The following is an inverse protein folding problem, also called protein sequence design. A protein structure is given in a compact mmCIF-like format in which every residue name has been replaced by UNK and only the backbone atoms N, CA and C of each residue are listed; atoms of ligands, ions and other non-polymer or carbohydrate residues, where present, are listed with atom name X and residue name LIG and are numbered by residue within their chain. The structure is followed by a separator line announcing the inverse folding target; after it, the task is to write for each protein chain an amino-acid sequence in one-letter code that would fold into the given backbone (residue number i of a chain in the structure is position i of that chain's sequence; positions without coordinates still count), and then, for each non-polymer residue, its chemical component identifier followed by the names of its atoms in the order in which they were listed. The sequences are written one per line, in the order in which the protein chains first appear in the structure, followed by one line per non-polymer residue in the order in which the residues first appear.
data_IF_209876567242
#
_entry.id   IF_209876567242
#
_cell.length_a   1.000
_cell.length_b   1.000
_cell.length_c   1.000
_cell.angle_alpha   90.00
_cell.angle_beta   90.00
_cell.angle_gamma   90.00
#
_symmetry.space_group_name_H-M   'P 1'
#
loop_
_entity.id
_entity.type
_entity.pdbx_description
1 polymer ?
#
# COMPACT_ATOMS: atom_id res chain seq x y z
N UNK A 1 -13.40 11.95 19.18
CA UNK A 1 -12.84 11.11 18.06
C UNK A 1 -12.63 12.07 16.70
N UNK A 2 -12.20 12.67 16.21
CA UNK A 2 -12.19 12.92 14.32
C UNK A 2 -12.15 11.38 13.61
N UNK A 3 -12.65 11.19 13.03
CA UNK A 3 -12.76 10.83 12.02
C UNK A 3 -11.63 10.61 11.33
N UNK A 4 -10.52 9.83 10.77
CA UNK A 4 -9.19 10.08 9.86
C UNK A 4 -9.70 10.57 8.63
N UNK A 5 -9.54 11.14 7.87
CA UNK A 5 -9.45 11.93 6.79
C UNK A 5 -9.19 10.88 5.50
N UNK A 6 -10.16 10.38 5.00
CA UNK A 6 -10.14 9.69 3.88
C UNK A 6 -8.83 10.06 2.25
N UNK A 7 -7.88 9.50 2.42
CA UNK A 7 -7.15 9.87 1.35
C UNK A 7 -7.47 8.73 -0.06
N UNK A 8 -8.13 9.80 -1.03
CA UNK A 8 -8.41 8.89 -2.64
C UNK A 8 -7.72 8.81 -3.08
N UNK A 9 -7.86 7.75 -3.83
CA UNK A 9 -7.00 6.63 -4.27
C UNK A 9 -7.59 6.48 -6.17
N UNK A 10 -8.37 5.69 -6.23
CA UNK A 10 -9.38 5.77 -7.49
C UNK A 10 -10.62 5.16 -7.02
N UNK A 11 -11.25 5.39 -8.61
CA UNK A 11 -12.67 4.31 -8.34
C UNK A 11 -12.56 3.06 -8.61
N UNK A 12 -13.12 1.66 -8.21
CA UNK A 12 -13.61 0.64 -8.84
C UNK A 12 -14.27 0.77 -10.52
N UNK A 13 -14.33 -0.09 -11.29
CA UNK A 13 -15.26 0.08 -12.03
C UNK A 13 -16.79 -0.80 -11.92
N UNK A 14 -16.99 -1.21 -10.25
CA UNK A 14 -18.27 -1.30 -10.17
C UNK A 14 -18.83 -0.07 -8.91
N UNK A 15 -18.15 1.22 -9.49
CA UNK A 15 -18.16 2.39 -8.50
C UNK A 15 -17.59 2.49 -6.99
N UNK A 16 -16.75 1.49 -6.62
CA UNK A 16 -16.68 1.75 -5.01
C UNK A 16 -15.53 1.88 -5.13
N UNK A 17 -15.45 2.98 -3.95
CA UNK A 17 -14.40 4.29 -3.85
C UNK A 17 -13.05 3.40 -3.25
N UNK A 18 -11.93 3.47 -3.78
CA UNK A 18 -10.45 2.77 -2.83
C UNK A 18 -10.18 3.97 -1.66
N UNK A 19 -10.03 4.25 -1.18
CA UNK A 19 -9.18 5.50 -0.19
C UNK A 19 -8.03 4.93 0.60
N UNK A 20 -7.39 5.65 1.22
CA UNK A 20 -6.71 5.11 2.57
C UNK A 20 -7.16 5.80 3.86
N UNK A 21 -7.87 5.36 4.71
CA UNK A 21 -8.85 5.97 5.97
C UNK A 21 -7.96 5.30 7.44
N UNK A 22 -7.05 5.61 7.85
CA UNK A 22 -6.47 5.63 9.21
C UNK A 22 -5.25 4.87 8.14
N UNK A 23 -4.65 3.69 8.64
CA UNK A 23 -3.89 2.58 8.44
C UNK A 23 -4.19 1.64 6.95
N UNK A 24 -5.28 2.01 7.13
CA UNK A 24 -5.75 0.75 6.03
C UNK A 24 -6.18 1.49 4.80
N UNK A 25 -6.01 0.61 3.24
CA UNK A 25 -6.52 0.81 2.36
C UNK A 25 -7.88 0.05 2.85
N UNK A 26 -9.21 0.61 2.38
CA UNK A 26 -10.46 0.76 2.32
C UNK A 26 -10.90 0.67 1.07
N UNK A 27 -12.26 0.10 0.80
CA UNK A 27 -13.13 -0.30 -0.40
C UNK A 27 -14.36 0.17 -0.11
N UNK A 28 -14.70 1.15 0.00
CA UNK A 28 -16.30 1.98 0.44
C UNK A 28 -16.57 2.15 1.68
N UNK A 29 -15.10 2.28 2.42
CA UNK A 29 -15.06 2.29 3.88
C UNK A 29 -14.49 1.45 4.28
N UNK A 30 -14.93 -0.12 3.88
CA UNK A 30 -14.24 -1.39 4.70
C UNK A 30 -12.74 -1.39 4.14
N UNK A 31 -11.89 -1.83 5.24
CA UNK A 31 -10.43 -1.76 5.17
C UNK A 31 -10.19 -3.39 4.30
N UNK A 32 -9.45 -3.07 3.35
CA UNK A 32 -8.99 -4.08 3.22
C UNK A 32 -7.28 -4.88 2.79
N UNK A 33 -6.20 -4.02 3.16
CA UNK A 33 -5.18 -4.28 3.72
C UNK A 33 -4.49 -2.87 3.78
N UNK A 34 -3.47 -3.43 5.12
CA UNK A 34 -2.85 -2.35 5.51
C UNK A 34 -0.82 -1.67 4.86
N UNK A 35 -1.04 -2.64 3.96
CA UNK A 35 0.00 -2.54 3.36
C UNK A 35 0.17 -2.89 2.03
N UNK A 36 1.15 -2.54 1.16
CA UNK A 36 0.98 -2.58 -0.60
C UNK A 36 1.94 -4.14 -0.81
N UNK A 37 1.91 -4.69 -1.47
CA UNK A 37 2.51 -6.00 -2.09
C UNK A 37 3.11 -5.79 -3.46
N UNK A 38 4.07 -5.58 -3.99
CA UNK A 38 4.95 -5.42 -5.15
C UNK A 38 4.14 -6.87 -5.80
N UNK A 39 3.79 -6.42 -7.18
CA UNK A 39 2.87 -7.36 -8.07
C UNK A 39 4.04 -8.50 -8.07
N UNK A 40 5.29 -8.62 -8.03
CA UNK A 40 5.90 -9.78 -8.57
C UNK A 40 6.16 -10.65 -7.48
N UNK A 41 6.14 -10.35 -5.90
CA UNK A 41 5.83 -10.94 -5.11
C UNK A 41 4.61 -11.22 -4.58
N UNK A 42 3.22 -11.16 -5.83
CA UNK A 42 2.12 -11.56 -5.58
C UNK A 42 1.86 -13.08 -6.76
N UNK A 43 1.31 -13.96 -5.44
CA UNK A 43 1.15 -15.36 -6.15
C UNK A 43 0.52 -15.99 -7.53
N UNK A 44 -0.45 -14.77 -7.68
CA UNK A 44 -1.34 -14.06 -8.50
C UNK A 44 -1.26 -13.11 -9.61
N UNK A 45 0.34 -12.66 -9.60
CA UNK A 45 0.35 -11.45 -10.64
C UNK A 45 0.32 -11.87 -11.80
N UNK A 46 -0.02 -13.00 -12.75
CA UNK A 46 0.04 -13.35 -13.96
C UNK A 46 -1.69 -12.90 -14.21
N UNK A 47 -2.58 -13.24 -13.17
CA UNK A 47 -4.17 -13.20 -13.58
C UNK A 47 -4.11 -11.91 -13.63
N UNK A 48 -3.78 -10.98 -12.53
CA UNK A 48 -3.77 -9.42 -12.24
C UNK A 48 -3.40 -8.66 -13.35
N UNK A 49 -2.13 -9.13 -13.61
CA UNK A 49 -1.48 -8.04 -15.02
C UNK A 49 -2.13 -8.95 -16.40
N UNK A 50 -3.10 -9.30 -16.46
CA UNK A 50 -3.74 -10.01 -17.53
C UNK A 50 -5.51 -9.06 -17.31
N UNK A 51 -5.96 -8.77 -16.15
CA UNK A 51 -7.15 -8.36 -15.93
C UNK A 51 -6.44 -6.59 -15.84
N UNK A 52 -5.37 -6.19 -15.21
CA UNK A 52 -5.21 -4.57 -15.20
C UNK A 52 -3.52 -4.58 -16.00
N UNK A 53 -3.31 -4.36 -16.92
CA UNK A 53 -2.59 -4.39 -17.86
C UNK A 53 -1.93 -2.63 -17.10
N UNK A 54 -0.77 -2.67 -16.02
CA UNK A 54 -0.21 -1.67 -15.86
C UNK A 54 -0.19 -1.94 -14.09
N UNK A 55 -0.86 -2.76 -13.43
CA UNK A 55 -0.52 -3.06 -12.51
C UNK A 55 0.79 -3.08 -11.87
N UNK A 56 0.93 -2.16 -10.68
CA UNK A 56 2.29 -2.76 -10.50
C UNK A 56 2.49 -3.29 -8.77
N UNK A 57 1.59 -2.38 -8.17
CA UNK A 57 1.04 -3.42 -6.63
C UNK A 57 -0.17 -3.40 -6.38
N UNK A 58 -0.16 -4.78 -5.13
CA UNK A 58 -1.62 -4.79 -4.79
C UNK A 58 -1.68 -4.36 -3.31
N UNK A 59 -2.58 -3.82 -3.00
CA UNK A 59 -3.69 -3.51 -1.85
C UNK A 59 -4.60 -4.52 -1.60
N UNK A 60 -4.30 -6.07 -0.74
CA UNK A 60 -5.17 -6.84 -0.63
C UNK A 60 -5.78 -7.34 -1.97
N UNK A 61 -6.99 -6.99 -2.12
CA UNK A 61 -8.00 -7.03 -3.47
C UNK A 61 -7.66 -6.69 -4.40
N UNK A 62 -7.58 -5.15 -4.53
CA UNK A 62 -7.40 -3.93 -5.37
C UNK A 62 -5.51 -4.15 -5.93
N UNK A 63 -5.55 -4.06 -7.03
CA UNK A 63 -4.56 -4.01 -8.16
C UNK A 63 -4.15 -2.50 -8.01
N UNK A 64 -2.95 -1.78 -8.25
CA UNK A 64 -2.75 -0.33 -8.55
C UNK A 64 -1.84 -0.15 -9.20
N UNK A 65 -1.79 0.71 -10.29
CA UNK A 65 -0.95 1.38 -10.63
C UNK A 65 0.34 1.74 -9.83
N UNK A 66 1.28 2.69 -10.75
CA UNK A 66 2.33 2.97 -9.80
C UNK A 66 1.77 4.27 -9.22
N UNK A 67 1.25 5.31 -9.90
CA UNK A 67 0.93 6.52 -9.25
C UNK A 67 0.20 6.44 -8.27
N UNK A 68 -0.92 5.73 -7.98
CA UNK A 68 -2.09 5.05 -7.31
C UNK A 68 -1.18 4.33 -6.59
N UNK A 69 -0.09 3.37 -6.19
CA UNK A 69 0.74 2.69 -5.40
C UNK A 69 1.24 3.94 -4.47
N UNK A 70 1.80 4.83 -5.09
CA UNK A 70 2.79 6.10 -4.87
C UNK A 70 1.63 6.64 -3.51
N UNK A 71 0.27 7.08 -4.08
CA UNK A 71 -0.22 7.73 -3.40
C UNK A 71 -0.68 7.33 -2.31
N UNK A 72 -1.05 5.82 -2.37
CA UNK A 72 -1.35 4.86 -1.17
C UNK A 72 -0.34 5.32 -0.31
N UNK A 73 0.79 4.37 -0.76
CA UNK A 73 2.25 4.17 0.71
C UNK A 73 2.56 5.96 1.12
N UNK A 74 2.38 6.89 0.57
CA UNK A 74 2.33 8.01 1.29
C UNK A 74 0.82 8.76 2.33
N UNK A 75 0.05 8.01 2.04
CA UNK A 75 -0.94 8.50 2.90
C UNK A 75 -1.38 7.21 3.67
N UNK A 76 -0.45 6.17 3.79
CA UNK A 76 0.02 4.99 4.76
C UNK A 76 0.79 5.64 5.84
N UNK A 77 2.04 5.62 5.31
CA UNK A 77 3.21 6.23 6.02
C UNK A 77 2.91 7.51 6.95
N UNK A 78 2.26 8.34 6.53
CA UNK A 78 1.46 9.58 7.02
C UNK A 78 0.32 8.92 8.05
N UNK A 79 -0.46 8.34 8.04
CA UNK A 79 -1.18 7.80 9.23
C UNK A 79 -0.48 6.86 10.03
N UNK A 80 1.20 5.97 9.71
CA UNK A 80 1.37 5.59 10.79
C UNK A 80 2.74 6.57 11.65
N UNK A 81 3.13 6.77 10.66
CA UNK A 81 3.96 8.68 11.72
C UNK A 81 2.73 9.28 12.36
N UNK A 82 1.59 9.47 12.30
CA UNK A 82 1.38 10.46 13.34
C UNK A 82 0.19 9.46 14.48
N UNK A 83 0.34 8.43 14.70
CA UNK A 83 0.31 7.24 15.58
C UNK A 83 1.56 6.62 16.29
N UNK A 84 2.53 7.05 15.51
CA UNK A 84 4.01 5.82 16.13
C UNK A 84 4.78 6.54 16.31
N UNK A 85 4.42 8.08 17.56
CA UNK A 85 5.59 8.63 18.34
C UNK A 85 6.35 8.23 19.10
N UNK A 86 6.64 6.98 19.19
CA UNK A 86 6.88 6.06 20.47
C UNK A 86 8.77 5.66 19.87
N UNK A 87 9.74 5.91 20.42
CA UNK A 87 11.30 5.86 20.36
C UNK A 87 11.21 4.40 19.75
N UNK A 88 10.55 3.03 19.75
CA UNK A 88 10.72 1.72 19.24
C UNK A 88 10.17 1.48 17.93
N UNK A 89 9.34 2.42 17.16
CA UNK A 89 9.10 1.93 16.01
C UNK A 89 10.03 2.47 14.53
N UNK A 90 10.27 3.56 15.30
CA UNK A 90 12.10 4.10 14.84
C UNK A 90 13.14 2.90 14.31
N UNK A 91 13.17 1.98 15.35
CA UNK A 91 13.91 0.90 15.18
C UNK A 91 13.83 -0.08 14.46
N UNK A 92 12.41 -0.37 14.24
CA UNK A 92 11.85 -1.50 13.44
C UNK A 92 12.32 -0.92 11.63
N UNK A 93 11.76 0.15 11.39
CA UNK A 93 12.21 0.90 10.30
C UNK A 93 13.51 0.70 9.96
N UNK A 94 14.54 1.03 10.76
CA UNK A 94 16.50 0.86 10.10
C UNK A 94 16.42 -0.78 10.07
N UNK A 95 15.62 -1.62 10.55
CA UNK A 95 15.95 -2.80 10.03
C UNK A 95 15.41 -3.36 8.77
N UNK A 96 14.09 -2.58 7.86
CA UNK A 96 13.38 -2.98 7.16
C UNK A 96 13.94 -2.19 5.79
N UNK A 97 15.03 -1.00 6.13
CA UNK A 97 15.60 -0.24 5.02
C UNK A 97 17.10 -1.20 4.99
N UNK A 98 17.36 -2.01 5.68
CA UNK A 98 18.60 -2.85 5.28
C UNK A 98 18.36 -3.68 4.48
N UNK A 99 17.03 -4.88 4.57
CA UNK A 99 16.55 -6.06 3.73
C UNK A 99 16.12 -5.01 2.60
N UNK A 100 15.48 -4.08 2.33
CA UNK A 100 15.52 -3.43 1.09
C UNK A 100 17.12 -3.47 0.34
N UNK A 101 17.74 -2.37 0.77
CA UNK A 101 19.59 -2.79 0.33
C UNK A 101 19.94 -4.15 -0.32
N UNK A 102 19.53 -5.31 0.51
CA UNK A 102 20.31 -6.54 0.41
C UNK A 102 19.70 -7.30 -1.56
N UNK A 103 18.29 -6.93 -1.41
CA UNK A 103 17.45 -6.96 -2.57
C UNK A 103 18.59 -6.10 -3.83
N UNK A 104 18.96 -4.71 -3.52
CA UNK A 104 19.23 -4.32 -4.78
C UNK A 104 20.72 -4.46 -5.14
N UNK A 105 21.29 -5.30 -4.51
CA UNK A 105 22.75 -5.73 -4.35
C UNK A 105 23.17 -6.98 -4.82
N UNK A 106 21.91 -7.58 -5.30
CA UNK A 106 22.06 -9.49 -5.56
C UNK A 106 21.98 -9.72 -6.50
N UNK A 107 22.09 -8.56 -7.92
CA UNK A 107 21.63 -8.82 -9.29
C UNK A 107 23.00 -8.79 -9.81
N UNK A 108 23.71 -9.80 -10.14
CA UNK A 108 25.45 -9.92 -10.88
C UNK A 108 25.57 -9.04 -11.85
#
# INVERSE_FOLDING_TARGET
MTAPEPVYVKHLSDDRVVAVIGRHVCIDGQPEADHLVVIDEHPNRQAILRAVPGATHVAGRVPLTMPQASMAQAALRRAHDSFDGSARAVNERLRNAVWQKVFADGVE
#
